data_IF_332112163977
#
_entry.id   IF_332112163977
#
_cell.length_a   1.000
_cell.length_b   1.000
_cell.length_c   1.000
_cell.angle_alpha   90.00
_cell.angle_beta   90.00
_cell.angle_gamma   90.00
#
_symmetry.space_group_name_H-M   'P 1'
#
loop_
_entity.id
_entity.type
_entity.pdbx_description
1 polymer ?
#
# COMPACT_ATOMS: atom_id res chain seq x y z
N UNK A 1 -1.46 -31.89 -6.54
CA UNK A 1 -0.55 -31.17 -5.65
C UNK A 1 0.03 -31.87 -4.84
N UNK A 2 -0.76 -32.87 -3.93
CA UNK A 2 -0.42 -33.83 -2.72
C UNK A 2 0.80 -34.34 -3.25
N UNK A 3 0.86 -35.15 -4.43
CA UNK A 3 1.59 -36.46 -5.53
C UNK A 3 2.52 -35.51 -6.53
N UNK A 4 2.65 -34.64 -6.33
CA UNK A 4 3.41 -33.95 -7.00
C UNK A 4 5.15 -33.72 -5.84
N UNK A 5 4.58 -33.56 -4.84
CA UNK A 5 5.78 -33.44 -3.76
C UNK A 5 6.20 -34.49 -3.18
N UNK A 6 5.90 -35.60 -3.14
CA UNK A 6 6.32 -36.97 -3.23
C UNK A 6 7.47 -37.43 -4.12
N UNK A 7 7.74 -37.28 -5.05
CA UNK A 7 8.83 -37.14 -6.58
C UNK A 7 10.06 -36.62 -6.79
N UNK A 8 10.27 -35.11 -6.27
CA UNK A 8 10.85 -34.38 -6.13
C UNK A 8 12.05 -33.70 -4.65
N UNK A 9 13.10 -33.83 -4.56
CA UNK A 9 14.28 -33.70 -3.36
C UNK A 9 14.44 -32.45 -3.81
N UNK A 10 13.40 -31.40 -4.43
CA UNK A 10 14.06 -29.74 -4.59
C UNK A 10 13.20 -28.92 -3.92
N UNK A 11 14.19 -27.95 -2.88
CA UNK A 11 13.52 -27.17 -2.31
C UNK A 11 12.51 -26.46 -2.92
N UNK A 12 11.13 -26.25 -2.41
CA UNK A 12 9.83 -26.01 -2.71
C UNK A 12 10.17 -24.41 -2.43
N UNK A 13 10.09 -23.25 -3.59
CA UNK A 13 9.96 -21.97 -3.40
C UNK A 13 8.81 -21.56 -3.15
N UNK A 14 8.50 -21.42 -1.41
CA UNK A 14 7.40 -21.21 -0.77
C UNK A 14 6.82 -19.83 -1.29
N UNK A 15 7.79 -18.57 -1.63
CA UNK A 15 6.86 -17.49 -2.42
C UNK A 15 6.15 -17.54 -3.59
N UNK A 16 7.08 -18.41 -4.35
CA UNK A 16 5.77 -19.43 -5.66
C UNK A 16 4.79 -19.99 -5.03
N UNK A 17 4.61 -21.12 -3.91
CA UNK A 17 3.93 -21.60 -3.70
C UNK A 17 2.37 -20.70 -3.35
N UNK A 18 3.07 -19.50 -2.73
CA UNK A 18 2.21 -19.31 -1.84
C UNK A 18 1.46 -18.00 -2.97
N UNK A 19 2.08 -17.58 -3.68
CA UNK A 19 1.56 -16.64 -4.93
C UNK A 19 0.28 -17.44 -5.80
N UNK A 20 0.88 -18.63 -6.45
CA UNK A 20 0.31 -19.47 -7.04
C UNK A 20 -1.65 -20.02 -6.32
N UNK A 21 -1.17 -20.33 -4.93
CA UNK A 21 -2.61 -20.82 -4.05
C UNK A 21 -3.35 -19.52 -3.92
N UNK A 22 -2.35 -18.40 -3.51
CA UNK A 22 -3.60 -17.07 -3.31
C UNK A 22 -4.04 -16.92 -4.22
N UNK A 23 -3.44 -16.84 -5.78
CA UNK A 23 -4.33 -16.46 -7.07
C UNK A 23 -5.27 -17.39 -7.13
N UNK A 24 -5.37 -18.23 -6.80
CA UNK A 24 -6.25 -19.82 -7.03
C UNK A 24 -7.50 -19.73 -5.95
N UNK A 25 -7.47 -19.28 -4.95
CA UNK A 25 -8.33 -18.87 -3.98
C UNK A 25 -9.15 -17.48 -4.55
N UNK A 26 -8.58 -16.26 -4.78
CA UNK A 26 -8.88 -14.93 -5.11
C UNK A 26 -9.92 -15.29 -6.67
N UNK A 27 -9.40 -15.96 -7.27
CA UNK A 27 -10.08 -16.40 -8.65
C UNK A 27 -11.11 -17.09 -8.58
N UNK A 28 -11.34 -18.35 -8.05
CA UNK A 28 -12.46 -19.42 -7.50
C UNK A 28 -13.21 -18.32 -6.88
N UNK A 29 -13.10 -17.00 -5.88
CA UNK A 29 -13.63 -16.13 -5.11
C UNK A 29 -14.31 -15.49 -5.66
N UNK A 30 -13.50 -14.69 -6.34
CA UNK A 30 -14.00 -12.99 -7.63
C UNK A 30 -14.70 -13.81 -8.92
N UNK A 31 -14.09 -14.80 -9.41
CA UNK A 31 -14.58 -15.31 -10.77
C UNK A 31 -15.45 -16.90 -11.23
N UNK A 32 -15.35 -17.09 -9.53
CA UNK A 32 -16.20 -18.48 -9.76
C UNK A 32 -15.25 -19.89 -10.51
N UNK A 33 -14.06 -19.22 -11.16
CA UNK A 33 -13.18 -20.53 -12.19
C UNK A 33 -11.62 -20.41 -11.50
N UNK A 34 -10.85 -21.43 -11.97
CA UNK A 34 -9.43 -21.21 -11.74
C UNK A 34 -8.72 -21.04 -12.58
N UNK A 35 -7.23 -20.07 -12.75
CA UNK A 35 -7.02 -19.74 -13.75
C UNK A 35 -5.30 -20.15 -13.52
N UNK A 36 -5.43 -21.52 -13.30
CA UNK A 36 -3.88 -22.18 -13.69
C UNK A 36 -3.36 -23.09 -14.20
N UNK A 37 -3.72 -22.31 -15.85
CA UNK A 37 -3.23 -23.01 -16.74
C UNK A 37 -2.11 -21.78 -17.26
N UNK A 38 -0.84 -22.31 -17.62
CA UNK A 38 0.19 -21.67 -19.02
C UNK A 38 -0.18 -21.74 -20.45
N UNK A 39 -0.82 -20.66 -20.17
CA UNK A 39 -1.46 -19.98 -21.22
C UNK A 39 -2.91 -19.04 -21.66
N UNK A 40 -3.15 -18.67 -20.05
CA UNK A 40 -4.52 -18.03 -20.02
C UNK A 40 -4.09 -16.78 -20.21
N UNK A 41 -5.28 -15.87 -20.39
CA UNK A 41 -5.13 -14.03 -20.38
C UNK A 41 -5.16 -13.73 -19.38
N UNK A 42 -5.00 -14.16 -18.00
CA UNK A 42 -5.31 -13.92 -16.55
C UNK A 42 -3.93 -13.73 -16.12
N UNK A 43 -2.70 -14.71 -16.21
CA UNK A 43 -1.49 -14.31 -15.94
C UNK A 43 -0.98 -12.69 -16.12
N UNK A 44 -1.67 -12.62 -17.24
CA UNK A 44 -0.83 -11.10 -18.39
C UNK A 44 -1.72 -10.61 -17.64
N UNK A 45 -3.46 -10.79 -17.57
CA UNK A 45 -4.07 -9.43 -16.97
C UNK A 45 -4.02 -8.82 -15.33
N UNK A 46 -2.91 -10.22 -14.52
CA UNK A 46 -2.87 -9.66 -13.27
C UNK A 46 -1.27 -9.36 -13.42
N UNK A 47 -0.41 -9.87 -14.70
CA UNK A 47 0.95 -8.67 -14.65
C UNK A 47 0.56 -7.61 -15.30
N UNK A 48 -0.19 -7.28 -16.31
CA UNK A 48 -0.76 -5.64 -16.56
C UNK A 48 -1.34 -4.99 -15.68
N UNK A 49 -2.12 -5.58 -14.34
CA UNK A 49 -2.73 -4.88 -13.29
C UNK A 49 -1.56 -4.22 -12.59
N UNK A 50 -0.47 -5.50 -12.31
CA UNK A 50 0.16 -5.25 -11.38
C UNK A 50 1.24 -4.05 -11.87
N UNK A 51 1.52 -3.97 -12.93
CA UNK A 51 2.33 -2.65 -13.42
C UNK A 51 1.49 -1.29 -13.52
N UNK A 52 0.05 -1.60 -13.17
CA UNK A 52 -0.80 -0.30 -13.22
C UNK A 52 -0.89 -0.29 -11.75
N UNK A 53 -0.49 -1.03 -10.86
CA UNK A 53 -0.51 -0.63 -9.27
C UNK A 53 0.50 -0.48 -9.29
N UNK A 54 1.62 -0.49 -9.70
CA UNK A 54 2.83 0.19 -9.44
C UNK A 54 3.28 1.15 -9.77
N UNK A 55 2.43 1.83 -11.16
CA UNK A 55 2.89 2.87 -11.42
C UNK A 55 1.59 4.17 -10.81
N UNK A 56 0.53 3.41 -10.15
CA UNK A 56 -0.64 4.19 -9.35
C UNK A 56 -0.08 4.26 -7.68
N UNK A 57 0.78 3.18 -7.58
CA UNK A 57 1.77 3.58 -6.53
C UNK A 57 2.79 4.54 -5.92
N UNK A 58 3.72 4.58 -7.06
CA UNK A 58 4.49 5.67 -7.43
C UNK A 58 4.33 6.59 -7.52
N UNK A 59 2.97 6.73 -8.26
CA UNK A 59 2.27 8.11 -8.40
C UNK A 59 1.94 9.00 -6.84
N UNK A 60 1.11 7.83 -6.29
CA UNK A 60 0.59 8.09 -4.59
C UNK A 60 1.99 8.34 -3.99
N UNK A 61 3.20 7.81 -4.07
CA UNK A 61 4.16 7.67 -3.10
C UNK A 61 4.94 9.13 -3.41
N UNK A 62 4.81 9.73 -4.59
CA UNK A 62 5.26 11.22 -5.06
C UNK A 62 4.26 12.16 -4.31
N UNK A 63 2.91 11.92 -4.52
CA UNK A 63 2.20 13.12 -3.95
C UNK A 63 1.94 13.42 -2.64
N UNK A 64 2.03 12.29 -1.82
CA UNK A 64 2.63 12.12 -0.48
C UNK A 64 4.02 12.80 -0.19
N UNK A 65 4.96 12.19 -0.38
CA UNK A 65 6.34 12.69 -0.36
C UNK A 65 6.44 14.40 -0.72
N UNK A 66 5.43 15.02 -1.64
CA UNK A 66 5.60 16.41 -2.09
C UNK A 66 4.77 17.39 -1.02
N UNK A 67 3.75 16.70 -0.55
CA UNK A 67 2.87 17.13 0.49
C UNK A 67 3.32 16.96 1.71
N UNK A 68 4.00 15.86 2.09
CA UNK A 68 4.82 16.02 4.05
C UNK A 68 5.94 17.62 3.59
N UNK A 69 6.49 17.19 2.55
CA UNK A 69 7.75 17.95 2.63
C UNK A 69 7.77 20.08 2.24
N UNK A 70 5.91 20.28 2.09
CA UNK A 70 5.67 21.22 2.06
C UNK A 70 5.05 21.66 3.58
N UNK A 71 4.43 20.99 3.85
CA UNK A 71 4.44 21.08 5.67
C UNK A 71 5.68 21.21 6.26
N UNK A 72 7.02 20.19 5.95
CA UNK A 72 7.89 20.56 6.88
C UNK A 72 8.90 21.93 6.55
N UNK A 73 8.54 22.42 5.41
CA UNK A 73 9.42 23.65 4.46
C UNK A 73 8.55 24.97 5.12
N UNK A 74 7.32 24.99 4.99
CA UNK A 74 6.26 25.64 5.60
C UNK A 74 6.50 26.22 6.67
N UNK A 75 7.35 25.64 7.83
CA UNK A 75 7.48 25.87 9.20
C UNK A 75 8.66 26.71 9.45
N UNK A 76 9.57 26.99 8.33
CA UNK A 76 11.08 27.37 8.43
C UNK A 76 10.87 29.41 8.38
N UNK A 77 9.80 29.75 8.06
CA UNK A 77 9.67 31.30 7.94
C UNK A 77 8.39 31.78 8.66
N UNK A 78 8.68 31.73 9.95
CA UNK A 78 7.83 33.10 10.72
C UNK A 78 8.10 32.62 12.33
N UNK A 79 8.26 34.06 12.87
CA UNK A 79 8.49 34.49 13.94
C UNK A 79 7.24 35.44 15.08
N UNK A 80 5.85 34.37 14.12
CA UNK A 80 4.76 35.57 14.61
C UNK A 80 4.00 34.39 15.46
N UNK A 81 3.87 34.82 16.91
CA UNK A 81 2.65 34.21 17.67
C UNK A 81 1.28 34.70 17.32
N UNK A 82 0.94 33.27 16.08
CA UNK A 82 -0.50 33.43 16.19
C UNK A 82 -1.09 31.54 16.25
N UNK A 83 -1.89 31.59 16.61
CA UNK A 83 -2.41 30.32 16.74
C UNK A 83 -2.07 29.58 15.32
N UNK A 84 -1.18 29.12 14.99
CA UNK A 84 -0.87 27.83 14.30
C UNK A 84 -1.67 26.50 14.23
N UNK A 85 -2.88 27.00 13.26
CA UNK A 85 -3.84 25.63 12.97
C UNK A 85 -3.01 24.72 12.48
N UNK A 86 -2.12 23.71 13.47
CA UNK A 86 -1.15 22.31 13.18
C UNK A 86 -3.01 21.43 12.17
N UNK A 87 -2.42 21.23 11.13
CA UNK A 87 -3.27 20.21 10.87
C UNK A 87 -2.75 18.77 10.78
N UNK A 88 -3.63 17.54 10.58
CA UNK A 88 -3.20 16.52 10.46
C UNK A 88 -2.12 15.72 10.27
N UNK A 89 -1.14 16.59 9.01
CA UNK A 89 0.18 16.07 9.14
C UNK A 89 1.26 17.06 9.72
N UNK A 90 1.07 17.96 10.49
CA UNK A 90 1.92 18.75 11.43
C UNK A 90 1.47 18.07 12.41
N UNK A 91 0.30 17.52 12.96
CA UNK A 91 0.38 16.59 14.29
C UNK A 91 1.14 14.97 13.94
N UNK A 92 1.03 14.14 12.78
CA UNK A 92 1.59 13.14 12.69
C UNK A 92 3.41 13.08 12.95
N UNK A 93 3.53 14.40 12.04
CA UNK A 93 5.05 14.81 11.94
C UNK A 93 5.97 15.36 13.30
N UNK A 94 5.02 15.96 14.15
CA UNK A 94 5.39 16.55 15.53
C UNK A 94 5.10 14.90 16.90
N UNK A 95 4.20 14.04 16.36
CA UNK A 95 4.59 12.48 16.82
C UNK A 95 5.38 11.85 16.86
N UNK A 96 6.33 12.18 14.95
CA UNK A 96 7.32 11.43 14.90
C UNK A 96 8.61 12.26 15.48
N UNK A 97 8.83 13.48 15.65
CA UNK A 97 9.45 14.20 16.35
C UNK A 97 9.86 13.70 18.06
N UNK A 98 8.55 13.99 18.61
CA UNK A 98 8.69 13.84 20.13
C UNK A 98 9.09 12.29 20.35
N UNK A 99 8.84 11.19 19.24
CA UNK A 99 8.87 9.58 19.54
C UNK A 99 7.76 9.17 20.68
N UNK A 100 6.77 9.77 21.44
CA UNK A 100 6.08 9.86 22.22
C UNK A 100 5.36 8.77 22.50
N UNK A 101 5.29 7.48 21.41
CA UNK A 101 4.47 6.59 21.63
C UNK A 101 5.09 5.07 22.00
N UNK A 102 6.89 5.33 22.41
CA UNK A 102 7.43 4.06 22.58
C UNK A 102 7.85 3.57 21.10
N UNK A 103 7.69 3.59 20.04
CA UNK A 103 8.04 3.04 18.81
C UNK A 103 8.15 4.51 17.96
N UNK A 104 8.94 4.56 16.91
CA UNK A 104 9.37 5.59 16.15
C UNK A 104 8.28 5.68 14.77
N UNK A 105 7.38 6.38 14.90
CA UNK A 105 6.63 6.25 13.37
C UNK A 105 7.37 6.96 12.22
N UNK A 106 7.82 6.60 11.30
CA UNK A 106 8.64 6.57 10.32
C UNK A 106 7.47 7.64 8.99
N UNK A 107 7.98 7.93 7.84
CA UNK A 107 7.26 8.67 6.90
C UNK A 107 6.50 7.74 6.12
N UNK A 108 7.32 6.45 5.61
CA UNK A 108 6.33 5.45 5.23
C UNK A 108 4.97 5.16 5.81
N UNK A 109 4.94 4.93 7.17
CA UNK A 109 4.23 5.24 8.69
C UNK A 109 3.21 6.12 8.11
N UNK A 110 3.51 7.67 8.34
CA UNK A 110 2.46 8.44 7.58
C UNK A 110 1.95 8.47 6.48
N UNK A 111 2.79 8.12 5.25
CA UNK A 111 1.87 8.35 4.12
C UNK A 111 1.17 7.01 3.96
N UNK A 112 1.36 5.85 4.71
CA UNK A 112 0.39 4.77 4.60
C UNK A 112 -1.20 5.73 5.95
N UNK A 113 -0.83 6.38 6.38
CA UNK A 113 -2.33 7.19 7.12
C UNK A 113 -2.83 7.82 6.48
N UNK A 114 -1.94 8.64 5.86
CA UNK A 114 -2.45 9.83 4.69
C UNK A 114 -3.64 8.88 3.68
N UNK A 115 -3.00 7.95 3.25
CA UNK A 115 -3.66 7.02 2.02
C UNK A 115 -4.51 6.41 2.40
N UNK A 116 -4.97 5.59 3.94
CA UNK A 116 -5.94 5.27 4.41
C UNK A 116 -6.95 6.33 4.95
N UNK A 117 -7.04 7.18 5.34
CA UNK A 117 -7.72 8.43 5.60
C UNK A 117 -8.12 9.07 3.79
N UNK A 118 -7.45 9.05 3.14
CA UNK A 118 -7.69 9.41 1.72
C UNK A 118 -8.67 8.52 1.12
N UNK A 119 -8.20 7.13 1.38
CA UNK A 119 -9.16 5.86 0.75
C UNK A 119 -10.69 6.01 1.15
N UNK A 120 -10.52 5.86 2.56
CA UNK A 120 -11.71 6.23 4.20
C UNK A 120 -12.42 7.07 3.50
N UNK A 121 -12.40 8.22 3.09
CA UNK A 121 -13.16 9.68 2.49
C UNK A 121 -13.66 9.47 1.20
N UNK A 122 -12.76 8.45 0.73
CA UNK A 122 -13.61 8.44 -1.41
C UNK A 122 -14.84 7.37 -1.44
N UNK A 123 -14.59 6.11 -0.39
CA UNK A 123 -15.52 4.96 -0.19
C UNK A 123 -16.62 5.47 0.10
N UNK A 124 -16.48 6.46 1.45
CA UNK A 124 -18.25 7.16 1.17
C UNK A 124 -19.11 7.87 0.15
N UNK A 125 -18.49 8.25 -0.69
CA UNK A 125 -18.61 8.90 -1.72
C UNK A 125 -19.57 7.92 -2.99
N UNK A 126 -19.55 6.69 -2.76
CA UNK A 126 -20.46 5.88 -3.85
C UNK A 126 -21.78 5.01 -2.92
N UNK A 127 -21.76 5.93 -2.14
CA UNK A 127 -23.66 6.02 -2.00
C UNK A 127 -24.42 6.58 -1.91
N UNK A 128 -24.53 7.17 -3.18
CA UNK A 128 -25.61 8.00 -3.55
C UNK A 128 -25.97 7.20 -5.04
#
# INVERSE_FOLDING_TARGET
MMQSIQEKDSCVNLSELCSTITNDITCRVALGKRYSEEGGVFPELMLEFGELLEKVAKHLDEFFEEVIEQHISGKRSDGHVGEESNDFVDILLSVQKSNAAGFSIDRTAIKGLLLFNWFELRVEGVKE
#
